data_IF_183098093465
#
_entry.id   IF_183098093465
#
_cell.length_a   1.000
_cell.length_b   1.000
_cell.length_c   1.000
_cell.angle_alpha   90.00
_cell.angle_beta   90.00
_cell.angle_gamma   90.00
#
_symmetry.space_group_name_H-M   'P 1'
#
loop_
_entity.id
_entity.type
_entity.pdbx_description
1 polymer ?
#
# COMPACT_ATOMS: atom_id res chain seq x y z
N UNK A 1 -15.13 -2.95 -10.41
CA UNK A 1 -13.55 -2.68 -11.42
C UNK A 1 -13.54 -3.83 -12.26
N UNK A 2 -14.05 -4.96 -12.50
CA UNK A 2 -13.70 -5.68 -13.59
C UNK A 2 -14.88 -5.27 -14.52
N UNK A 3 -16.08 -4.60 -14.55
CA UNK A 3 -17.37 -4.15 -15.10
C UNK A 3 -16.14 -2.71 -15.55
N UNK A 4 -15.43 -2.30 -15.34
CA UNK A 4 -14.64 -1.02 -16.37
C UNK A 4 -13.15 -1.50 -17.07
N UNK A 5 -13.45 -2.54 -17.33
CA UNK A 5 -11.64 -2.96 -18.70
C UNK A 5 -10.92 -3.15 -17.67
N UNK A 6 -10.57 -2.82 -16.86
CA UNK A 6 -9.30 -3.26 -15.96
C UNK A 6 -8.84 -4.72 -15.75
N UNK A 7 -8.58 -5.43 -16.69
CA UNK A 7 -7.98 -6.42 -16.24
C UNK A 7 -6.72 -6.41 -15.51
N UNK A 8 -6.41 -7.33 -14.44
CA UNK A 8 -4.78 -7.45 -13.94
C UNK A 8 -3.83 -8.17 -15.12
N UNK A 9 -2.91 -7.73 -14.77
CA UNK A 9 -1.69 -8.25 -16.12
C UNK A 9 -0.89 -9.23 -15.26
N UNK A 10 -0.71 -10.83 -15.67
CA UNK A 10 -0.19 -11.65 -15.00
C UNK A 10 0.68 -11.21 -13.46
N UNK A 11 1.51 -10.11 -14.49
CA UNK A 11 2.61 -10.24 -13.63
C UNK A 11 2.38 -8.65 -12.51
N UNK A 12 1.44 -8.03 -12.54
CA UNK A 12 0.86 -6.90 -11.97
C UNK A 12 0.41 -7.08 -10.24
N UNK A 13 1.00 -6.24 -9.59
CA UNK A 13 0.82 -6.11 -8.25
C UNK A 13 0.03 -4.67 -8.14
N UNK A 14 -0.65 -5.13 -7.37
CA UNK A 14 -1.82 -3.51 -6.62
C UNK A 14 -1.65 -3.56 -5.60
N UNK A 15 -1.15 -2.72 -5.02
CA UNK A 15 -1.07 -2.04 -3.42
C UNK A 15 -1.97 -0.92 -3.11
N UNK A 16 -2.40 -1.06 -1.61
CA UNK A 16 -3.20 -0.08 -1.37
C UNK A 16 -2.74 0.29 -0.32
N UNK A 17 -2.12 1.72 -0.34
CA UNK A 17 -1.67 2.01 1.43
C UNK A 17 -2.42 3.25 1.97
N UNK A 18 -1.79 3.62 3.31
CA UNK A 18 -2.45 4.84 3.64
C UNK A 18 -3.16 5.18 5.01
N UNK A 19 -3.94 6.10 5.58
CA UNK A 19 -4.49 5.60 6.80
C UNK A 19 -5.96 4.38 6.19
N UNK A 20 -6.43 4.64 5.57
CA UNK A 20 -7.35 3.97 5.46
C UNK A 20 -7.31 2.11 5.37
N UNK A 21 -6.17 2.15 5.19
CA UNK A 21 -5.52 0.50 4.81
C UNK A 21 -5.02 0.38 6.56
N UNK A 22 -4.14 1.29 7.42
CA UNK A 22 -4.32 0.92 8.31
C UNK A 22 -5.61 0.45 8.96
N UNK A 23 -6.40 1.49 9.10
CA UNK A 23 -7.65 1.25 10.00
C UNK A 23 -8.21 0.15 9.81
N UNK A 24 -8.74 -0.07 8.26
CA UNK A 24 -10.01 -0.87 8.01
C UNK A 24 -8.93 -2.20 7.01
N UNK A 25 -7.51 -2.42 7.75
CA UNK A 25 -7.33 -3.51 6.87
C UNK A 25 -7.81 -4.99 6.75
N UNK A 26 -8.78 -5.23 7.70
CA UNK A 26 -9.35 -6.82 7.36
C UNK A 26 -10.97 -6.67 6.75
N UNK A 27 -11.30 -5.31 6.60
CA UNK A 27 -12.77 -4.89 5.93
C UNK A 27 -12.26 -5.16 4.54
N UNK A 28 -11.38 -4.37 4.37
CA UNK A 28 -10.77 -3.78 2.47
C UNK A 28 -10.20 -5.03 2.53
N UNK A 29 -9.25 -5.74 3.05
CA UNK A 29 -9.04 -7.20 2.34
C UNK A 29 -10.47 -8.11 2.11
N UNK A 30 -11.61 -8.05 2.77
CA UNK A 30 -12.64 -8.91 2.45
C UNK A 30 -13.14 -8.47 1.12
N UNK A 31 -13.10 -7.09 1.15
CA UNK A 31 -14.04 -6.25 0.38
C UNK A 31 -13.54 -6.17 -1.24
N UNK A 32 -11.89 -6.24 -1.53
CA UNK A 32 -11.25 -5.65 -2.46
C UNK A 32 -10.11 -7.05 -2.64
N UNK A 33 -10.14 -8.40 -2.52
CA UNK A 33 -9.96 -9.31 -2.95
C UNK A 33 -8.83 -9.32 -3.93
N UNK A 34 -9.11 -8.43 -4.98
CA UNK A 34 -7.69 -8.25 -6.10
C UNK A 34 -6.80 -7.30 -5.41
N UNK A 35 -6.82 -6.84 -4.27
CA UNK A 35 -5.50 -6.28 -3.75
C UNK A 35 -4.48 -6.98 -3.28
N UNK A 36 -3.53 -7.25 -3.75
CA UNK A 36 -2.40 -7.70 -3.21
C UNK A 36 -1.71 -7.67 -2.13
N UNK A 37 -1.80 -6.24 -1.55
CA UNK A 37 -1.71 -5.95 -0.10
C UNK A 37 -1.91 -4.80 0.30
N UNK A 38 -2.11 -4.46 1.36
CA UNK A 38 -2.63 -3.25 1.85
C UNK A 38 -1.48 -2.98 3.52
N UNK A 39 -0.85 -1.69 2.91
CA UNK A 39 0.11 -1.10 4.16
C UNK A 39 -0.22 0.10 4.41
N UNK A 40 -0.12 0.25 5.90
CA UNK A 40 -0.52 1.19 6.71
C UNK A 40 0.29 2.82 6.80
N UNK A 41 -0.33 3.57 6.94
CA UNK A 41 0.67 4.90 6.93
C UNK A 41 1.85 5.35 7.42
N UNK A 42 1.79 3.83 8.49
CA UNK A 42 3.18 3.94 9.27
C UNK A 42 4.62 3.22 8.69
N UNK A 43 4.35 2.64 7.36
CA UNK A 43 5.11 1.71 7.32
C UNK A 43 4.98 2.14 5.53
N UNK A 44 4.58 3.71 5.35
CA UNK A 44 5.16 4.22 3.97
C UNK A 44 5.95 4.13 3.64
N UNK A 45 7.31 4.16 4.53
CA UNK A 45 8.78 4.68 4.75
C UNK A 45 9.45 3.46 4.21
N UNK A 46 9.09 2.18 4.47
CA UNK A 46 9.48 0.66 4.21
C UNK A 46 8.74 0.38 2.60
N UNK A 47 8.22 1.02 2.14
CA UNK A 47 6.90 0.50 0.92
C UNK A 47 8.24 0.17 -0.02
N UNK A 48 9.19 0.88 -0.22
CA UNK A 48 10.60 -0.08 -1.51
C UNK A 48 11.05 -1.26 -0.93
N UNK A 49 10.97 -2.04 0.22
CA UNK A 49 11.60 -2.73 0.66
C UNK A 49 10.16 -3.81 0.33
N UNK A 50 9.22 -3.41 0.55
CA UNK A 50 8.05 -4.44 0.74
C UNK A 50 7.72 -4.64 -0.84
N UNK A 51 8.06 -3.33 -1.77
CA UNK A 51 7.37 -4.08 -3.14
C UNK A 51 8.65 -4.89 -3.40
N UNK A 52 9.92 -4.48 -3.06
CA UNK A 52 11.22 -5.23 -3.53
C UNK A 52 10.84 -6.96 -3.39
N UNK A 53 10.18 -7.24 -2.55
CA UNK A 53 9.83 -8.80 -1.76
C UNK A 53 9.10 -9.12 -2.23
N UNK A 54 8.07 -8.06 -2.53
CA UNK A 54 6.83 -8.64 -3.20
C UNK A 54 6.92 -9.25 -4.79
N UNK A 55 7.92 -8.18 -5.51
CA UNK A 55 8.02 -8.25 -7.32
C UNK A 55 9.46 -9.69 -7.34
N UNK A 56 9.95 -10.03 -6.07
CA UNK A 56 11.05 -11.12 -6.24
C UNK A 56 10.21 -12.56 -5.66
N UNK A 57 9.22 -12.44 -4.99
CA UNK A 57 8.61 -13.81 -4.51
C UNK A 57 7.57 -13.94 -5.59
N UNK A 58 7.20 -13.32 -6.33
CA UNK A 58 6.26 -13.82 -7.65
C UNK A 58 7.27 -14.28 -8.64
N UNK A 59 8.68 -14.57 -8.48
CA UNK A 59 9.22 -15.10 -9.44
C UNK A 59 9.58 -16.34 -8.79
N UNK A 60 9.43 -16.81 -7.35
CA UNK A 60 9.91 -18.29 -6.61
C UNK A 60 8.49 -18.68 -6.48
N UNK A 61 7.07 -18.66 -6.18
CA UNK A 61 6.01 -19.30 -5.72
C UNK A 61 4.32 -18.88 -6.03
N UNK A 62 4.33 -20.03 -7.18
CA UNK A 62 2.88 -20.09 -7.31
C UNK A 62 2.41 -21.05 -6.08
N UNK A 63 2.65 -20.88 -4.80
CA UNK A 63 1.74 -22.09 -3.63
C UNK A 63 1.20 -21.17 -3.01
N UNK A 64 0.09 -21.62 -2.98
CA UNK A 64 -1.05 -21.22 -2.61
C UNK A 64 -1.72 -21.20 -1.56
N UNK A 65 -0.29 -21.32 -0.17
CA UNK A 65 -0.65 -21.49 1.11
C UNK A 65 -0.01 -20.14 1.80
N UNK A 66 0.45 -19.21 1.15
CA UNK A 66 1.65 -18.12 1.39
C UNK A 66 0.68 -16.71 1.42
N UNK A 67 -0.58 -16.81 0.90
CA UNK A 67 -1.11 -15.38 0.59
C UNK A 67 -1.35 -14.92 2.11
N UNK A 68 -2.29 -16.08 3.02
CA UNK A 68 -1.98 -15.26 4.46
C UNK A 68 -1.52 -14.64 5.17
N UNK A 69 -0.19 -15.06 5.28
CA UNK A 69 1.06 -14.01 5.66
C UNK A 69 1.12 -12.80 5.20
N UNK A 70 0.69 -12.63 3.52
CA UNK A 70 1.06 -11.47 2.66
C UNK A 70 0.17 -10.70 2.92
N UNK A 71 -0.86 -10.89 3.70
CA UNK A 71 -2.27 -10.12 3.84
C UNK A 71 -2.16 -9.99 5.30
N UNK A 72 -1.08 -10.62 5.85
CA UNK A 72 -1.22 -10.14 7.37
C UNK A 72 -0.18 -9.70 8.12
N UNK A 73 0.37 -8.96 6.82
CA UNK A 73 1.52 -7.78 7.20
C UNK A 73 0.94 -6.73 7.95
N UNK A 74 0.49 -5.94 8.83
CA UNK A 74 0.43 -4.64 9.71
C UNK A 74 -1.35 -4.38 10.00
N UNK A 75 -1.87 -5.35 10.66
CA UNK A 75 -3.11 -5.22 11.12
C UNK A 75 -2.78 -4.17 12.47
N UNK A 76 -2.91 -3.10 12.14
CA UNK A 76 -2.08 -1.98 13.26
C UNK A 76 -3.55 -1.91 13.40
N UNK A 77 -4.00 -1.72 14.78
CA UNK A 77 -5.35 -1.62 15.41
C UNK A 77 -5.11 -0.57 15.78
N UNK A 78 -3.80 -0.26 16.14
CA UNK A 78 -3.45 1.22 16.90
C UNK A 78 -3.51 2.24 15.69
N UNK A 79 -3.16 3.04 16.65
CA UNK A 79 -3.80 4.56 16.04
C UNK A 79 -2.24 4.76 15.60
N UNK A 80 -2.59 5.79 14.40
CA UNK A 80 -1.47 6.25 13.40
C UNK A 80 -0.61 6.99 14.21
N UNK A 81 0.84 6.35 13.97
CA UNK A 81 1.79 7.50 14.62
C UNK A 81 2.65 8.14 14.22
N UNK A 82 2.84 8.33 12.64
CA UNK A 82 3.27 8.44 11.59
C UNK A 82 3.25 9.97 11.27
N UNK A 83 4.14 10.97 11.98
CA UNK A 83 4.34 12.32 11.49
C UNK A 83 4.80 12.88 10.25
N UNK A 84 4.78 13.34 9.25
CA UNK A 84 6.49 13.91 8.48
C UNK A 84 6.81 14.71 9.44
N UNK A 85 8.18 14.64 9.33
CA UNK A 85 9.09 15.95 9.81
C UNK A 85 9.77 15.92 8.17
N UNK A 86 10.98 16.94 9.00
CA UNK A 86 11.60 18.14 7.87
C UNK A 86 12.56 16.94 7.05
N UNK A 87 12.71 15.78 7.14
CA UNK A 87 13.44 14.68 6.87
C UNK A 87 12.70 14.15 5.30
N UNK A 88 11.53 14.05 5.59
CA UNK A 88 10.47 13.47 5.08
C UNK A 88 10.53 13.75 3.27
N UNK A 89 10.78 12.39 2.14
CA UNK A 89 10.93 13.42 1.06
C UNK A 89 9.66 14.01 0.57
N UNK A 90 9.66 15.06 -0.33
CA UNK A 90 8.18 16.04 -0.43
C UNK A 90 8.39 16.01 -2.35
N UNK A 91 7.89 15.14 -3.34
CA UNK A 91 7.37 15.78 -4.27
C UNK A 91 6.94 17.18 -4.89
N UNK A 92 7.26 18.73 -5.42
CA UNK A 92 6.52 19.06 -5.56
C UNK A 92 5.81 19.22 -6.67
N UNK A 93 4.15 19.15 -6.50
CA UNK A 93 2.88 18.62 -7.27
C UNK A 93 2.52 20.21 -8.05
N UNK A 94 3.08 21.48 -7.55
CA UNK A 94 2.21 22.13 -7.62
C UNK A 94 3.34 23.19 -8.29
N UNK A 95 3.35 23.99 -9.49
CA UNK A 95 4.51 25.38 -10.02
C UNK A 95 5.32 25.97 -8.85
N UNK A 96 6.38 26.17 -9.20
CA UNK A 96 7.66 26.87 -8.45
C UNK A 96 7.19 28.13 -7.67
N UNK A 97 6.79 28.68 -8.53
CA UNK A 97 5.66 29.98 -7.77
C UNK A 97 4.41 30.20 -6.96
N UNK A 98 4.30 28.85 -7.06
CA UNK A 98 3.09 28.45 -6.35
C UNK A 98 2.82 28.01 -4.88
N UNK A 99 2.74 28.51 -3.54
CA UNK A 99 2.41 28.32 -2.23
C UNK A 99 0.91 27.71 -1.96
N UNK A 100 -0.13 26.92 -1.03
CA UNK A 100 -0.88 26.11 -0.32
C UNK A 100 -0.66 26.55 0.77
N UNK A 101 -1.79 27.33 1.83
CA UNK A 101 -1.22 26.85 3.20
C UNK A 101 -3.10 27.02 3.56
N UNK A 102 -3.25 25.85 4.28
CA UNK A 102 -4.03 25.36 4.76
C UNK A 102 -3.93 25.85 6.24
N UNK A 103 -5.11 27.00 6.71
CA UNK A 103 -5.65 27.29 7.94
C UNK A 103 -6.70 26.30 8.93
#
# INVERSE_FOLDING_TARGET
HQQRGLNKRADQKLIVSGCMSQRFARELHNELPEVDAFVGLDQVGELGALVEKMVMRSSRLRDASDASETHALLFAETRPTYIPDYDTPRFRLTPAHSVYVKI
#
